data_IF_413072631516
#
_entry.id   IF_413072631516
#
_cell.length_a   1.000
_cell.length_b   1.000
_cell.length_c   1.000
_cell.angle_alpha   90.00
_cell.angle_beta   90.00
_cell.angle_gamma   90.00
#
_symmetry.space_group_name_H-M   'P 1'
#
loop_
_entity.id
_entity.type
_entity.pdbx_description
1 polymer ?
#
# COMPACT_ATOMS: atom_id res chain seq x y z
N UNK A 1 70.56 34.61 -9.85
CA UNK A 1 69.11 34.87 -9.18
C UNK A 1 67.93 33.59 -8.99
N UNK A 2 67.11 33.55 -8.44
CA UNK A 2 67.02 32.32 -7.96
C UNK A 2 65.96 31.86 -8.70
N UNK A 3 65.51 30.53 -8.01
CA UNK A 3 64.22 29.30 -9.11
C UNK A 3 62.91 29.60 -8.64
N UNK A 4 62.17 28.35 -8.97
CA UNK A 4 60.31 29.12 -9.39
C UNK A 4 59.50 28.76 -8.68
N UNK A 5 58.10 29.88 -8.99
CA UNK A 5 56.94 29.13 -9.11
C UNK A 5 56.09 28.74 -10.47
N UNK A 6 55.16 27.75 -10.24
CA UNK A 6 54.62 26.89 -9.73
C UNK A 6 52.75 26.63 -8.43
N UNK A 7 52.92 25.27 -9.55
CA UNK A 7 51.53 25.07 -8.65
C UNK A 7 49.82 26.00 -8.75
N UNK A 8 49.10 25.34 -8.70
CA UNK A 8 47.68 25.89 -8.16
C UNK A 8 46.63 26.65 -9.06
N UNK A 9 45.11 26.67 -9.55
CA UNK A 9 44.21 25.16 -9.55
C UNK A 9 43.94 25.21 -11.07
N UNK A 10 43.51 23.96 -11.10
CA UNK A 10 42.82 22.48 -10.79
C UNK A 10 41.13 22.65 -10.68
N UNK A 11 40.42 22.37 -11.41
CA UNK A 11 39.21 21.67 -10.95
C UNK A 11 38.10 22.32 -10.36
N UNK A 12 37.13 23.13 -11.63
CA UNK A 12 36.01 22.99 -11.79
C UNK A 12 35.04 22.40 -12.60
N UNK A 13 35.33 21.22 -13.22
CA UNK A 13 34.40 19.97 -13.90
C UNK A 13 33.18 19.80 -12.50
N UNK A 14 32.13 20.45 -12.24
CA UNK A 14 30.87 20.36 -11.90
C UNK A 14 30.53 18.81 -12.57
N UNK A 15 30.73 18.01 -12.26
CA UNK A 15 30.38 16.69 -12.71
C UNK A 15 29.48 16.44 -11.98
N UNK A 16 27.99 17.13 -12.22
CA UNK A 16 26.69 16.74 -11.75
C UNK A 16 26.75 15.54 -11.99
N UNK A 17 27.12 14.81 -11.17
CA UNK A 17 26.40 12.99 -11.16
C UNK A 17 24.49 13.19 -10.36
N UNK A 18 24.09 13.22 -11.77
CA UNK A 18 23.02 13.04 -11.42
C UNK A 18 22.94 11.17 -11.55
N UNK A 19 23.10 10.83 -9.92
CA UNK A 19 22.38 9.79 -9.58
C UNK A 19 20.96 9.69 -10.29
N UNK A 20 20.66 8.37 -11.07
CA UNK A 20 19.72 8.03 -12.01
C UNK A 20 18.29 8.00 -10.74
N UNK A 21 17.74 9.28 -11.31
CA UNK A 21 16.38 9.28 -10.27
C UNK A 21 15.32 8.14 -10.54
N UNK A 22 15.28 7.14 -10.18
CA UNK A 22 14.27 6.14 -9.82
C UNK A 22 12.90 6.55 -10.07
N UNK A 23 11.97 6.92 -10.84
CA UNK A 23 10.74 7.02 -10.72
C UNK A 23 9.81 5.96 -11.18
N UNK A 24 9.29 5.44 -10.34
CA UNK A 24 8.19 4.29 -10.20
C UNK A 24 6.80 5.09 -10.03
N UNK A 25 6.12 4.81 -10.91
CA UNK A 25 4.29 5.20 -11.09
C UNK A 25 3.96 4.08 -11.57
N UNK A 26 2.78 3.46 -10.66
CA UNK A 26 1.93 2.40 -10.72
C UNK A 26 0.25 3.17 -10.41
N UNK A 27 -0.20 2.96 -11.23
CA UNK A 27 -1.62 3.79 -10.77
C UNK A 27 -2.91 2.54 -11.36
N UNK A 28 -3.75 1.89 -10.26
CA UNK A 28 -4.46 0.82 -10.78
C UNK A 28 -3.63 -0.09 -11.49
N UNK A 29 -4.93 -1.49 -11.49
CA UNK A 29 -4.84 -2.33 -11.97
C UNK A 29 -2.99 -2.70 -12.74
N UNK A 30 -2.32 -3.07 -11.93
CA UNK A 30 -0.67 -2.78 -11.91
C UNK A 30 -0.30 -3.79 -13.73
N UNK A 31 -1.54 -4.91 -14.05
CA UNK A 31 -1.27 -5.39 -15.37
C UNK A 31 -1.25 -4.67 -16.73
N UNK A 32 -2.05 -3.50 -16.64
CA UNK A 32 -1.61 -2.60 -18.13
C UNK A 32 -0.99 -1.28 -18.12
N UNK A 33 0.33 -1.27 -16.72
CA UNK A 33 1.00 -0.21 -16.52
C UNK A 33 2.30 -0.95 -16.55
N UNK A 34 2.50 -2.02 -16.14
CA UNK A 34 3.92 -2.85 -16.70
C UNK A 34 3.81 -3.41 -17.70
N UNK A 35 2.40 -3.44 -18.79
CA UNK A 35 2.36 -4.03 -20.08
C UNK A 35 2.68 -2.50 -20.85
N UNK A 36 1.99 -0.88 -20.58
CA UNK A 36 2.96 -0.24 -21.28
C UNK A 36 4.20 0.12 -20.95
N UNK A 37 4.70 0.02 -19.72
CA UNK A 37 6.52 0.04 -19.59
C UNK A 37 7.03 -1.36 -20.53
N UNK A 38 6.67 -2.39 -20.55
CA UNK A 38 7.24 -3.46 -21.37
C UNK A 38 7.01 -3.27 -22.71
N UNK A 39 6.02 -2.65 -23.28
CA UNK A 39 5.90 -1.80 -24.71
C UNK A 39 6.97 -1.29 -25.11
N UNK A 40 7.00 -0.23 -24.32
CA UNK A 40 8.29 0.95 -24.78
C UNK A 40 9.82 0.21 -24.24
N UNK A 41 10.02 -0.34 -23.50
CA UNK A 41 11.05 -1.24 -23.46
C UNK A 41 11.33 -2.36 -24.79
N UNK A 42 10.20 -2.78 -25.22
CA UNK A 42 10.34 -3.66 -26.45
C UNK A 42 10.53 -2.61 -27.82
N UNK A 43 9.50 -1.45 -27.93
CA UNK A 43 10.17 -0.63 -28.70
C UNK A 43 11.19 -0.22 -28.64
N UNK A 44 12.20 -0.37 -27.81
CA UNK A 44 13.38 1.02 -27.63
C UNK A 44 14.48 0.06 -28.04
N UNK A 45 14.29 -1.36 -27.65
CA UNK A 45 15.34 -2.39 -28.36
C UNK A 45 14.98 -3.06 -29.76
N UNK A 46 13.88 -2.47 -30.31
CA UNK A 46 13.80 -2.94 -31.55
C UNK A 46 13.17 -4.19 -31.78
N UNK A 47 12.34 -4.92 -30.68
CA UNK A 47 11.58 -5.96 -31.12
C UNK A 47 10.21 -5.36 -31.18
N UNK A 48 9.96 -5.32 -32.39
CA UNK A 48 8.83 -4.56 -32.40
C UNK A 48 7.38 -5.98 -32.47
N UNK A 49 8.00 -7.42 -32.41
CA UNK A 49 7.25 -8.77 -32.32
C UNK A 49 6.59 -8.26 -31.31
N UNK A 50 7.67 -8.49 -30.41
CA UNK A 50 7.25 -8.74 -28.98
C UNK A 50 6.26 -7.16 -28.12
N UNK A 51 6.67 -6.34 -28.96
CA UNK A 51 5.82 -5.23 -28.79
C UNK A 51 4.44 -5.31 -29.12
N UNK A 52 4.10 -5.88 -30.68
CA UNK A 52 2.75 -5.58 -31.00
C UNK A 52 1.73 -6.95 -29.62
N UNK A 53 2.69 -7.71 -30.00
CA UNK A 53 1.67 -9.10 -28.72
C UNK A 53 1.60 -8.75 -27.23
N UNK A 54 2.62 -7.19 -26.82
CA UNK A 54 2.26 -6.84 -25.49
C UNK A 54 0.83 -6.08 -25.71
N UNK A 55 0.83 -5.25 -26.81
CA UNK A 55 -0.36 -4.50 -26.90
C UNK A 55 -1.34 -5.18 -27.22
N UNK A 56 -1.39 -6.23 -28.06
CA UNK A 56 -2.85 -7.19 -28.29
C UNK A 56 -3.28 -7.69 -27.06
N UNK A 57 -2.48 -8.31 -26.14
CA UNK A 57 -2.75 -8.30 -24.65
C UNK A 57 -3.20 -7.23 -23.71
N UNK A 58 -2.61 -6.43 -23.98
CA UNK A 58 -3.16 -4.93 -22.90
C UNK A 58 -4.42 -4.91 -23.76
N UNK A 59 -5.06 -4.42 -25.16
CA UNK A 59 -6.31 -4.28 -25.72
C UNK A 59 -7.16 -6.21 -25.25
N UNK A 60 -6.38 -6.90 -25.20
CA UNK A 60 -7.64 -7.88 -24.17
C UNK A 60 -7.71 -7.96 -23.20
N UNK A 61 -6.66 -7.53 -21.91
CA UNK A 61 -7.63 -7.15 -20.83
C UNK A 61 -8.10 -5.97 -20.84
N UNK A 62 -8.14 -4.44 -21.37
CA UNK A 62 -9.19 -3.94 -21.68
C UNK A 62 -9.83 -4.08 -21.80
N UNK A 63 -10.71 -5.49 -23.38
CA UNK A 63 -11.42 -6.36 -23.70
C UNK A 63 -11.96 -7.33 -23.13
N UNK A 64 -11.07 -7.50 -21.61
CA UNK A 64 -11.98 -8.69 -20.84
C UNK A 64 -13.24 -8.25 -20.33
N UNK A 65 -14.42 -8.97 -20.39
CA UNK A 65 -15.38 -9.07 -19.88
C UNK A 65 -15.64 -9.25 -18.39
N UNK A 66 -15.77 -7.48 -18.07
CA UNK A 66 -15.73 -7.01 -16.48
C UNK A 66 -16.61 -8.41 -16.07
N UNK A 67 -16.27 -8.85 -14.63
CA UNK A 67 -16.93 -10.09 -13.93
C UNK A 67 -18.57 -10.01 -14.20
N UNK A 68 -19.73 -11.16 -14.35
CA UNK A 68 -20.75 -11.16 -14.85
C UNK A 68 -21.84 -10.58 -14.23
N UNK A 69 -21.08 -10.17 -12.61
CA UNK A 69 -21.71 -9.68 -12.10
C UNK A 69 -21.53 -7.89 -11.71
N UNK A 70 -20.70 -7.39 -12.15
CA UNK A 70 -20.15 -6.13 -12.14
C UNK A 70 -21.44 -4.96 -12.26
N UNK A 71 -22.68 -5.23 -13.28
CA UNK A 71 -23.29 -4.21 -12.90
C UNK A 71 -24.37 -4.36 -12.34
N UNK A 72 -24.06 -5.32 -11.40
CA UNK A 72 -25.11 -5.58 -9.95
C UNK A 72 -24.68 -5.25 -8.45
N UNK A 73 -23.08 -4.23 -8.26
CA UNK A 73 -23.07 -3.99 -7.44
C UNK A 73 -22.59 -2.37 -7.62
N UNK A 74 -23.06 -1.22 -7.02
CA UNK A 74 -23.00 -0.29 -7.10
C UNK A 74 -21.79 0.43 -5.19
N UNK A 75 -21.48 0.94 -5.07
CA UNK A 75 -20.36 1.59 -4.05
C UNK A 75 -21.17 2.44 -3.21
N UNK A 76 -21.14 1.98 -1.72
CA UNK A 76 -22.45 2.59 -1.02
C UNK A 76 -21.36 3.23 0.04
N UNK A 77 -20.12 3.18 0.56
CA UNK A 77 -18.97 4.18 0.65
C UNK A 77 -17.98 3.70 0.18
N UNK A 78 -16.81 4.92 -0.01
CA UNK A 78 -15.92 4.81 -0.27
C UNK A 78 -14.37 5.44 0.37
N UNK A 79 -13.17 5.14 1.06
CA UNK A 79 -12.20 6.12 1.32
C UNK A 79 -11.23 5.71 0.60
N UNK A 80 -10.08 6.86 0.65
CA UNK A 80 -9.12 6.92 0.31
C UNK A 80 -7.86 7.73 0.92
N UNK A 81 -6.89 7.51 0.89
CA UNK A 81 -5.95 8.35 1.57
C UNK A 81 -4.37 7.72 1.08
N UNK A 82 -3.50 8.94 1.46
CA UNK A 82 -1.89 8.72 1.08
C UNK A 82 -1.20 8.28 2.00
N UNK A 83 -0.24 7.03 1.82
CA UNK A 83 1.04 7.10 2.94
C UNK A 83 2.01 7.37 1.89
N UNK A 84 2.75 8.64 2.78
CA UNK A 84 3.74 8.91 2.46
C UNK A 84 5.32 7.98 3.30
N UNK A 85 6.11 7.68 2.78
CA UNK A 85 7.28 6.83 3.38
C UNK A 85 8.58 6.80 2.61
N UNK A 86 9.54 6.41 3.34
CA UNK A 86 10.67 6.39 2.84
C UNK A 86 10.73 4.55 2.74
N UNK A 87 11.28 4.36 1.38
CA UNK A 87 11.05 2.78 0.75
C UNK A 87 12.90 2.25 0.91
N UNK A 88 13.63 1.88 1.15
CA UNK A 88 15.05 1.06 1.10
C UNK A 88 15.06 -0.51 1.10
N UNK A 89 16.06 -0.36 -0.14
CA UNK A 89 16.49 -1.60 -0.47
C UNK A 89 17.11 -2.27 0.26
N UNK A 90 17.71 -3.47 1.33
CA UNK A 90 17.91 -4.32 1.57
C UNK A 90 18.39 -5.57 0.96
N UNK A 91 20.17 -5.18 0.08
CA UNK A 91 20.44 -6.14 -0.98
C UNK A 91 20.96 -7.34 -0.14
N UNK A 92 22.21 -6.80 1.19
CA UNK A 92 23.03 -7.45 1.57
C UNK A 92 22.85 -7.36 3.05
N UNK A 93 21.71 -7.94 3.87
CA UNK A 93 21.42 -7.86 5.27
C UNK A 93 23.40 -8.19 6.03
N UNK A 94 24.19 -8.68 5.78
CA UNK A 94 25.15 -8.04 6.28
C UNK A 94 25.84 -6.59 6.00
N UNK A 95 25.71 -5.98 4.95
CA UNK A 95 26.43 -4.41 4.52
C UNK A 95 24.76 -3.56 4.57
N UNK A 96 24.45 -3.66 5.52
CA UNK A 96 22.45 -2.59 5.55
C UNK A 96 22.93 -1.01 4.93
N UNK A 97 22.16 -0.76 4.06
CA UNK A 97 22.38 0.84 3.57
C UNK A 97 22.50 1.81 4.74
N UNK A 98 23.59 2.51 4.79
CA UNK A 98 23.24 3.56 5.41
C UNK A 98 22.20 4.28 6.40
N UNK A 99 20.95 4.36 5.49
CA UNK A 99 19.74 4.88 6.30
C UNK A 99 19.04 4.18 6.96
N UNK A 100 19.36 3.01 7.24
CA UNK A 100 18.95 1.78 8.19
C UNK A 100 20.08 1.16 9.33
N UNK A 101 21.13 1.42 8.93
CA UNK A 101 22.54 0.29 9.55
C UNK A 101 22.40 0.64 10.74
N UNK A 102 21.89 1.79 11.47
CA UNK A 102 21.68 2.27 12.80
C UNK A 102 20.53 1.21 13.53
N UNK A 103 19.51 1.10 12.63
CA UNK A 103 18.18 0.32 13.63
C UNK A 103 18.40 -1.06 13.11
N UNK A 104 19.56 -1.67 11.79
CA UNK A 104 19.37 -2.80 11.33
C UNK A 104 19.45 -3.72 12.63
N UNK A 105 20.82 -4.17 13.04
CA UNK A 105 20.63 -5.03 14.49
C UNK A 105 19.24 -5.15 15.04
N UNK A 106 18.45 -4.23 15.51
CA UNK A 106 16.94 -4.31 16.15
C UNK A 106 16.17 -5.09 15.02
N UNK A 107 16.25 -4.71 14.08
CA UNK A 107 15.71 -5.06 12.60
C UNK A 107 15.55 -6.48 12.40
N UNK A 108 16.89 -7.24 12.46
CA UNK A 108 17.31 -8.65 12.12
C UNK A 108 17.39 -9.23 13.31
N UNK A 109 16.87 -8.90 14.58
CA UNK A 109 16.60 -9.67 15.69
C UNK A 109 15.11 -9.66 16.02
N UNK A 110 14.46 -8.63 15.77
CA UNK A 110 13.03 -8.59 15.87
C UNK A 110 12.18 -8.89 14.92
N UNK A 111 12.73 -9.39 13.34
CA UNK A 111 12.03 -10.33 12.65
C UNK A 111 12.45 -11.79 12.48
N UNK A 112 12.68 -12.31 13.33
CA UNK A 112 13.06 -13.75 14.05
C UNK A 112 12.07 -13.91 14.85
N UNK A 113 11.57 -15.32 14.59
CA UNK A 113 11.00 -16.08 15.39
C UNK A 113 11.92 -16.42 17.50
N UNK A 114 10.57 -16.76 17.49
CA UNK A 114 10.73 -16.57 19.61
C UNK A 114 11.80 -17.55 19.45
N UNK A 115 11.95 -18.50 18.89
CA UNK A 115 12.80 -19.94 18.81
C UNK A 115 14.06 -18.55 17.72
N UNK A 116 14.24 -18.32 17.28
CA UNK A 116 15.38 -17.39 16.42
C UNK A 116 15.35 -17.73 15.13
N UNK A 117 14.49 -18.35 14.48
CA UNK A 117 14.54 -18.84 12.81
C UNK A 117 13.71 -17.58 12.30
N UNK A 118 14.03 -17.38 10.97
CA UNK A 118 13.97 -15.91 10.26
C UNK A 118 12.42 -16.57 9.88
N UNK A 119 11.13 -15.25 10.47
CA UNK A 119 10.04 -15.02 10.57
C UNK A 119 10.26 -14.92 8.36
N UNK A 120 8.31 -15.59 7.87
CA UNK A 120 7.88 -15.59 6.71
C UNK A 120 7.96 -14.21 6.35
N UNK A 121 8.98 -13.43 5.21
CA UNK A 121 8.81 -11.82 4.78
C UNK A 121 7.47 -11.79 4.18
N UNK A 122 6.99 -10.57 4.45
CA UNK A 122 5.52 -10.03 4.63
C UNK A 122 5.09 -9.85 3.19
N UNK A 123 6.50 -9.65 2.49
CA UNK A 123 6.48 -9.34 0.64
C UNK A 123 6.46 -8.05 0.08
N UNK A 124 6.87 -7.87 -0.89
CA UNK A 124 6.29 -6.26 -1.52
C UNK A 124 4.77 -6.51 -1.54
N UNK A 125 4.85 -5.32 -2.21
CA UNK A 125 3.13 -4.54 -2.24
C UNK A 125 2.67 -5.63 -3.18
N UNK A 126 3.13 -6.08 -4.82
CA UNK A 126 2.48 -7.17 -5.86
C UNK A 126 3.18 -8.04 -5.51
N UNK A 127 4.33 -8.92 -4.28
CA UNK A 127 4.97 -9.90 -4.95
C UNK A 127 6.04 -10.34 -3.86
N UNK A 128 6.66 -11.64 -3.85
CA UNK A 128 7.36 -11.97 -2.33
C UNK A 128 8.29 -11.28 -2.02
N UNK A 129 9.34 -10.96 -3.59
CA UNK A 129 10.38 -10.00 -3.20
C UNK A 129 10.47 -9.52 -4.83
N UNK A 130 11.06 -8.33 -4.00
CA UNK A 130 11.24 -7.06 -5.43
C UNK A 130 12.80 -7.37 -6.08
N UNK A 131 12.70 -6.99 -7.46
CA UNK A 131 14.10 -7.41 -7.99
C UNK A 131 15.51 -6.75 -7.08
N UNK A 132 15.18 -5.73 -6.80
CA UNK A 132 16.04 -4.84 -5.87
C UNK A 132 16.03 -5.52 -4.07
N UNK A 133 16.16 -6.93 -4.15
CA UNK A 133 16.43 -7.75 -2.34
C UNK A 133 15.10 -7.09 -1.70
N UNK A 134 14.99 -7.24 -0.42
CA UNK A 134 14.11 -7.01 0.36
C UNK A 134 13.94 -5.49 0.52
N UNK A 135 12.35 -4.98 0.63
CA UNK A 135 12.23 -3.84 0.72
C UNK A 135 11.61 -3.09 2.29
N UNK A 136 12.33 -2.27 2.76
CA UNK A 136 11.60 -1.72 4.37
C UNK A 136 10.87 -0.24 3.90
N UNK A 137 9.56 -0.38 3.83
CA UNK A 137 9.18 0.83 4.07
C UNK A 137 9.82 1.72 6.09
N UNK A 138 10.24 2.73 5.74
CA UNK A 138 10.33 3.55 6.97
C UNK A 138 9.65 4.73 7.19
N UNK A 139 8.77 4.70 7.88
CA UNK A 139 7.71 6.29 8.31
C UNK A 139 8.36 6.94 9.93
N UNK A 140 7.74 7.97 10.38
CA UNK A 140 7.57 8.59 11.70
C UNK A 140 6.40 7.51 12.19
N UNK A 141 6.58 6.94 13.44
CA UNK A 141 5.52 6.43 14.18
C UNK A 141 4.05 6.60 13.92
N UNK A 142 4.61 8.70 14.77
CA UNK A 142 2.82 9.22 14.76
C UNK A 142 2.37 9.27 13.40
N UNK A 143 3.24 9.55 12.32
CA UNK A 143 2.54 9.98 11.10
C UNK A 143 2.06 8.72 10.56
N UNK A 144 1.73 7.32 11.06
CA UNK A 144 1.05 6.33 11.00
C UNK A 144 -0.41 6.83 11.36
N UNK A 145 -1.31 6.24 10.08
CA UNK A 145 -2.74 6.31 10.48
C UNK A 145 -3.45 6.12 11.93
N UNK A 146 -3.87 6.45 12.67
CA UNK A 146 -4.55 6.25 14.20
C UNK A 146 -5.10 4.44 14.48
N UNK A 147 -5.37 4.42 13.24
CA UNK A 147 -6.33 2.70 12.93
C UNK A 147 -4.76 1.83 13.25
N UNK A 148 -4.00 2.28 12.05
CA UNK A 148 -2.70 1.26 12.18
C UNK A 148 -1.84 0.99 13.31
N UNK A 149 -1.66 2.35 14.07
CA UNK A 149 -1.11 2.48 15.43
C UNK A 149 -2.27 1.62 16.27
N UNK A 150 -3.22 1.96 16.66
CA UNK A 150 -4.32 0.73 17.43
C UNK A 150 -4.10 -0.61 17.18
N UNK A 151 -4.21 -0.94 16.12
CA UNK A 151 -4.09 -2.40 15.32
C UNK A 151 -2.78 -2.90 16.38
N UNK A 152 -1.50 -2.07 15.55
CA UNK A 152 -0.16 -2.54 16.33
C UNK A 152 -0.40 -2.84 17.66
N UNK A 153 -0.80 -1.59 18.90
CA UNK A 153 -1.26 -1.64 20.27
C UNK A 153 -1.85 -2.85 20.77
N UNK A 154 -2.94 -3.21 19.73
CA UNK A 154 -3.87 -4.47 20.18
C UNK A 154 -2.98 -5.96 20.22
N UNK A 155 -2.36 -5.71 18.67
CA UNK A 155 -1.57 -7.07 18.10
C UNK A 155 -0.53 -7.41 18.86
N UNK A 156 0.19 -6.45 19.99
CA UNK A 156 1.32 -6.43 20.72
C UNK A 156 0.79 -7.06 21.87
N UNK A 157 -0.70 -7.16 22.40
CA UNK A 157 -1.07 -8.09 23.38
C UNK A 157 -1.94 -9.13 23.29
N UNK A 158 -2.44 -9.15 22.16
CA UNK A 158 -3.41 -10.16 21.71
C UNK A 158 -2.98 -11.44 20.80
N UNK A 159 -2.22 -11.00 20.17
CA UNK A 159 -1.89 -11.71 18.47
C UNK A 159 -1.23 -12.79 18.38
N UNK A 160 -1.31 -13.85 17.86
CA UNK A 160 -0.19 -14.71 17.31
C UNK A 160 1.03 -13.85 16.58
N UNK A 161 2.67 -14.52 17.07
CA UNK A 161 3.43 -14.06 16.71
C UNK A 161 3.78 -13.31 15.61
N UNK A 162 3.44 -13.68 14.56
CA UNK A 162 3.55 -13.00 13.14
C UNK A 162 2.71 -11.67 13.10
N UNK A 163 1.68 -11.51 13.41
CA UNK A 163 1.19 -10.24 13.28
C UNK A 163 1.67 -9.26 14.54
N UNK A 164 2.11 -9.79 15.66
CA UNK A 164 2.71 -8.75 16.17
C UNK A 164 3.91 -8.38 15.98
N UNK A 165 4.65 -9.05 14.97
CA UNK A 165 5.93 -8.64 14.14
C UNK A 165 6.00 -7.82 12.80
N UNK A 166 4.66 -7.66 12.38
CA UNK A 166 4.73 -7.18 11.07
C UNK A 166 5.33 -5.10 11.13
N UNK A 167 4.76 -4.87 12.53
CA UNK A 167 5.72 -3.44 12.24
C UNK A 167 6.41 -3.19 13.71
N UNK A 168 7.72 -3.39 13.45
CA UNK A 168 8.61 -3.19 14.19
C UNK A 168 8.84 -1.46 14.83
N UNK A 169 9.09 -0.91 15.85
CA UNK A 169 9.36 0.42 16.03
C UNK A 169 10.41 1.13 16.98
N UNK A 170 11.48 1.96 16.65
CA UNK A 170 11.90 1.84 17.44
C UNK A 170 12.83 3.89 17.65
N UNK A 171 13.12 4.38 18.43
CA UNK A 171 12.95 5.23 18.95
C UNK A 171 12.09 6.34 17.82
N UNK A 172 11.00 6.33 17.89
CA UNK A 172 9.82 6.84 17.04
C UNK A 172 9.42 6.77 15.69
N UNK A 173 10.18 5.42 14.44
CA UNK A 173 10.40 5.06 13.90
C UNK A 173 10.07 4.11 13.62
N UNK A 174 9.13 3.82 12.65
CA UNK A 174 7.89 2.59 12.38
C UNK A 174 8.80 2.27 11.11
N UNK A 175 9.08 0.87 11.01
CA UNK A 175 9.45 -0.14 9.64
C UNK A 175 8.87 -1.08 9.58
N UNK A 176 8.62 -1.60 8.54
CA UNK A 176 7.71 -2.40 7.77
C UNK A 176 7.90 -2.68 5.99
N UNK A 177 7.60 -4.32 6.03
CA UNK A 177 7.34 -4.89 4.53
C UNK A 177 6.15 -3.77 3.97
N UNK A 178 6.37 -3.66 2.38
CA UNK A 178 5.65 -3.41 1.64
C UNK A 178 4.06 -3.94 1.49
N UNK A 179 4.24 -5.12 1.60
CA UNK A 179 2.92 -6.58 1.80
C UNK A 179 2.15 -6.36 3.24
N UNK A 180 3.13 -5.47 4.13
CA UNK A 180 1.47 -5.10 5.36
C UNK A 180 0.82 -4.02 5.20
N UNK A 181 1.72 -3.26 3.87
CA UNK A 181 0.41 -2.13 3.46
C UNK A 181 -0.78 -2.51 2.89
N UNK A 182 -0.39 -4.05 2.07
CA UNK A 182 -1.46 -4.62 1.37
C UNK A 182 -2.45 -5.29 2.67
N UNK A 183 -1.44 -5.63 4.01
CA UNK A 183 -2.83 -6.92 4.52
C UNK A 183 -3.11 -5.73 5.07
N UNK A 184 -2.79 -4.66 5.53
CA UNK A 184 -3.61 -3.55 6.19
C UNK A 184 -3.96 -2.13 5.87
N UNK A 185 -4.42 -2.78 4.44
CA UNK A 185 -5.04 -1.75 3.29
C UNK A 185 -6.00 -0.80 3.88
N UNK A 186 -7.02 -1.11 4.63
CA UNK A 186 -8.28 -0.22 4.69
C UNK A 186 -7.93 0.44 6.27
N UNK A 187 -6.82 0.30 7.17
CA UNK A 187 -6.44 0.63 8.11
C UNK A 187 -5.65 1.79 7.41
N UNK A 188 -5.37 1.90 6.24
CA UNK A 188 -4.54 2.98 5.58
C UNK A 188 -5.47 4.07 5.01
N UNK A 189 -6.24 3.38 4.28
CA UNK A 189 -6.92 4.13 3.65
C UNK A 189 -8.34 4.92 4.14
N UNK A 190 -8.23 4.65 5.73
CA UNK A 190 -9.25 5.53 6.55
C UNK A 190 -8.42 6.50 7.09
N UNK A 191 -7.21 6.47 6.96
CA UNK A 191 -6.51 7.64 7.82
C UNK A 191 -7.40 9.20 7.95
N UNK A 192 -7.89 9.47 7.03
CA UNK A 192 -8.67 11.00 7.06
C UNK A 192 -9.79 10.94 7.23
N UNK A 193 -10.42 9.47 8.05
CA UNK A 193 -12.06 9.40 8.44
C UNK A 193 -11.76 9.85 9.87
N UNK A 194 -12.51 11.09 9.85
CA UNK A 194 -12.75 12.06 11.58
C UNK A 194 -13.03 11.32 12.49
N UNK A 195 -12.29 10.89 13.61
CA UNK A 195 -12.82 10.11 14.48
C UNK A 195 -13.97 10.28 15.08
N UNK A 196 -14.84 9.52 15.36
CA UNK A 196 -16.36 9.69 15.72
C UNK A 196 -17.25 9.77 14.24
N UNK A 197 -17.11 9.97 13.26
CA UNK A 197 -18.30 9.12 12.04
C UNK A 197 -17.09 7.91 11.26
N UNK A 198 -18.28 7.49 11.03
CA UNK A 198 -17.84 6.13 9.52
C UNK A 198 -18.10 6.85 8.47
N UNK A 199 -17.10 6.53 7.67
CA UNK A 199 -17.20 6.87 6.38
C UNK A 199 -18.20 6.69 5.17
N UNK A 200 -18.74 5.54 5.75
CA UNK A 200 -20.72 5.07 5.24
C UNK A 200 -21.66 6.03 5.99
N UNK A 201 -21.38 6.73 6.97
CA UNK A 201 -22.73 7.67 7.66
C UNK A 201 -22.46 8.45 6.87
N UNK A 202 -23.49 8.57 5.71
CA UNK A 202 -23.71 9.65 4.36
C UNK A 202 -25.50 9.48 4.27
N UNK A 203 -26.03 8.68 4.68
CA UNK A 203 -27.52 8.20 4.68
C UNK A 203 -28.88 7.50 5.82
N UNK A 204 -28.43 8.28 6.79
CA UNK A 204 -29.36 8.19 8.26
C UNK A 204 -30.50 9.49 8.01
N UNK A 205 -31.40 8.75 8.15
CA UNK A 205 -32.91 9.97 7.72
C UNK A 205 -32.78 10.51 9.29
N UNK A 206 -33.00 12.12 8.84
CA UNK A 206 -33.38 13.19 10.04
C UNK A 206 -33.89 12.60 11.42
N UNK A 207 -33.24 12.34 12.14
CA UNK A 207 -33.79 12.26 13.79
C UNK A 207 -32.56 13.17 14.63
N UNK A 208 -33.87 13.84 15.72
CA UNK A 208 -33.32 15.53 16.17
C UNK A 208 -31.85 15.26 16.96
N UNK A 209 -30.92 15.77 17.30
CA UNK A 209 -30.09 15.74 18.02
C UNK A 209 -30.98 15.83 19.61
N UNK A 210 -30.92 15.28 20.12
CA UNK A 210 -31.39 15.65 21.96
C UNK A 210 -30.83 13.75 22.96
N UNK A 211 -30.18 12.84 22.44
CA UNK A 211 -29.70 11.72 23.37
C UNK A 211 -28.71 11.54 22.77
N UNK A 212 -27.67 11.10 23.82
CA UNK A 212 -26.28 10.81 23.79
C UNK A 212 -25.17 11.07 24.46
N UNK A 213 -25.10 11.60 25.58
CA UNK A 213 -24.53 12.19 26.21
C UNK A 213 -24.00 11.26 27.38
N UNK A 214 -22.68 10.58 26.97
CA UNK A 214 -22.31 9.09 28.00
C UNK A 214 -22.57 7.97 27.59
N UNK A 215 -22.62 7.90 26.26
CA UNK A 215 -22.09 6.18 25.59
C UNK A 215 -20.94 6.54 24.66
N UNK A 216 -19.54 6.58 25.31
CA UNK A 216 -18.64 6.31 24.62
C UNK A 216 -18.29 4.86 23.68
N UNK A 217 -18.54 4.94 22.88
CA UNK A 217 -17.66 3.45 22.03
C UNK A 217 -17.82 4.10 20.54
N UNK A 218 -16.60 4.06 19.84
CA UNK A 218 -16.15 4.02 18.36
C UNK A 218 -17.58 3.63 17.88
N UNK A 219 -18.75 4.17 16.36
CA UNK A 219 -18.88 3.31 15.44
C UNK A 219 -17.44 2.78 14.67
N UNK A 220 -16.93 1.34 14.86
CA UNK A 220 -16.02 0.98 14.43
C UNK A 220 -16.34 0.88 12.87
N UNK A 221 -15.74 1.88 12.04
CA UNK A 221 -16.51 2.01 10.19
C UNK A 221 -16.26 0.50 9.68
N UNK A 222 -17.29 0.22 9.15
CA UNK A 222 -16.57 -1.10 8.19
C UNK A 222 -15.87 -1.15 7.73
N UNK A 223 -15.57 0.02 6.78
CA UNK A 223 -14.21 0.13 6.39
C UNK A 223 -12.49 -0.32 7.07
N UNK A 224 -13.20 -0.21 8.51
CA UNK A 224 -12.05 -0.27 9.29
C UNK A 224 -12.13 -1.63 9.78
N UNK A 225 -13.01 -2.24 9.69
CA UNK A 225 -12.52 -4.18 10.29
C UNK A 225 -11.94 -4.48 9.17
N UNK A 226 -10.88 -5.14 9.77
CA UNK A 226 -9.85 -6.21 9.10
C UNK A 226 -10.92 -7.44 8.63
N UNK A 227 -11.59 -7.96 9.41
CA UNK A 227 -12.60 -8.86 9.37
C UNK A 227 -13.34 -9.08 8.13
N UNK A 228 -13.88 -7.73 7.39
CA UNK A 228 -14.21 -7.58 6.34
C UNK A 228 -13.33 -7.91 4.93
N UNK A 229 -12.42 -7.53 5.15
CA UNK A 229 -11.58 -8.15 4.28
C UNK A 229 -10.43 -9.45 4.21
N UNK A 230 -10.25 -10.34 5.62
CA UNK A 230 -9.52 -11.17 5.25
C UNK A 230 -10.68 -12.18 5.41
N UNK A 231 -11.28 -12.40 6.12
CA UNK A 231 -12.47 -13.47 5.84
C UNK A 231 -13.04 -13.38 4.64
N UNK A 232 -13.46 -14.61 3.94
CA UNK A 232 -13.97 -14.70 2.68
C UNK A 232 -15.33 -14.41 3.24
N UNK A 233 -15.98 -14.84 4.15
CA UNK A 233 -17.41 -14.64 4.55
C UNK A 233 -18.03 -13.83 4.72
N UNK A 234 -17.43 -12.84 5.47
CA UNK A 234 -17.70 -11.49 5.54
C UNK A 234 -17.24 -10.37 4.21
N UNK A 235 -16.27 -10.65 3.45
CA UNK A 235 -15.95 -10.46 2.53
C UNK A 235 -16.28 -10.38 1.35
N UNK A 236 -17.44 -10.99 1.32
CA UNK A 236 -18.63 -10.89 0.14
C UNK A 236 -19.41 -12.23 0.43
N UNK A 237 -21.09 -11.25 0.76
CA UNK A 237 -22.27 -11.90 1.32
C UNK A 237 -23.21 -11.87 -0.06
N UNK A 238 -24.17 -12.24 0.03
CA UNK A 238 -25.05 -12.28 -1.44
C UNK A 238 -25.55 -10.47 -1.65
N UNK A 239 -25.59 -9.89 -0.31
CA UNK A 239 -25.81 -8.41 -0.63
C UNK A 239 -24.95 -7.35 -0.41
N UNK A 240 -23.79 -7.50 -0.14
CA UNK A 240 -22.71 -6.31 0.13
C UNK A 240 -21.36 -7.52 0.00
N UNK A 241 -20.07 -6.59 -0.42
CA UNK A 241 -18.80 -6.98 -0.85
C UNK A 241 -17.88 -5.59 -0.25
N UNK A 242 -16.88 -6.11 0.01
CA UNK A 242 -15.70 -4.88 0.65
C UNK A 242 -14.66 -5.47 -0.24
N UNK A 243 -14.42 -4.15 -0.62
CA UNK A 243 -13.23 -4.01 -1.95
C UNK A 243 -11.79 -3.33 -1.14
N UNK A 244 -10.47 -3.59 -1.40
CA UNK A 244 -9.46 -2.81 -1.21
C UNK A 244 -8.58 -2.81 -2.37
N UNK A 245 -8.40 -1.62 -3.04
CA UNK A 245 -7.42 -1.75 -4.19
C UNK A 245 -6.19 -0.37 -3.78
N UNK A 246 -5.16 -0.39 -4.19
CA UNK A 246 -3.93 0.68 -4.97
C UNK A 246 -5.02 1.48 -6.07
N UNK A 247 -4.91 3.63 -5.69
CA UNK A 247 -5.68 3.87 -6.18
C UNK A 247 -3.78 4.42 -7.06
N UNK A 248 -2.58 3.83 -6.36
CA UNK A 248 -1.77 4.12 -6.93
C UNK A 248 -0.39 3.84 -6.34
N UNK A 249 0.74 4.21 -6.69
CA UNK A 249 1.98 4.44 -6.23
C UNK A 249 2.90 5.13 -6.89
N UNK A 250 3.56 5.75 -6.48
CA UNK A 250 4.67 6.97 -6.63
C UNK A 250 6.02 6.91 -6.26
N UNK A 251 7.25 6.26 -6.41
CA UNK A 251 8.15 6.56 -5.86
C UNK A 251 9.38 7.05 -7.16
N UNK A 252 10.41 7.87 -6.07
CA UNK A 252 10.86 8.85 -6.27
C UNK A 252 12.44 8.60 -5.77
N UNK A 253 13.61 8.02 -6.10
CA UNK A 253 14.51 7.45 -5.20
C UNK A 253 14.19 6.70 -3.94
N UNK A 254 14.56 7.35 -3.34
CA UNK A 254 14.25 6.55 -1.26
C UNK A 254 12.49 7.01 -1.42
N UNK A 255 12.01 8.15 -1.28
CA UNK A 255 10.75 8.48 -1.34
C UNK A 255 9.66 8.24 -1.61
N UNK A 256 8.47 7.38 -1.17
CA UNK A 256 7.01 6.47 -2.05
C UNK A 256 6.03 7.35 -1.68
N UNK A 257 4.99 7.63 -2.51
CA UNK A 257 3.64 7.70 -1.87
C UNK A 257 2.56 6.59 -2.87
N UNK A 258 2.00 5.95 -1.30
CA UNK A 258 1.16 5.22 -2.34
C UNK A 258 -0.45 5.49 -1.58
N UNK A 259 -1.23 5.35 -2.60
CA UNK A 259 -2.56 5.94 -2.45
C UNK A 259 -3.38 4.43 -1.91
N UNK A 260 -3.93 4.14 -0.98
CA UNK A 260 -5.16 3.08 -0.31
C UNK A 260 -6.05 3.55 -0.77
N UNK A 261 -7.16 2.03 -1.18
CA UNK A 261 -8.92 2.75 -1.03
C UNK A 261 -9.36 1.16 -0.48
N UNK A 262 -9.99 2.11 0.65
CA UNK A 262 -11.18 1.04 0.73
C UNK A 262 -12.77 1.23 0.58
N UNK A 263 -13.09 0.41 0.28
CA UNK A 263 -14.66 0.26 -0.10
C UNK A 263 -15.72 -0.69 0.48
N UNK A 264 -17.08 -0.39 0.37
CA UNK A 264 -18.12 -1.24 0.49
C UNK A 264 -18.99 -1.09 -0.66
N UNK A 265 -19.11 -2.43 -0.88
CA UNK A 265 -19.90 -2.27 -2.67
C UNK A 265 -21.56 -2.97 -1.70
N UNK A 266 -22.60 -2.99 -2.64
CA UNK A 266 -23.35 -3.28 -2.21
C UNK A 266 -24.91 -3.85 -3.73
N UNK A 267 -25.35 -4.66 -3.39
CA UNK A 267 -25.58 -5.40 -4.62
C UNK A 267 -27.07 -4.62 -5.15
N UNK A 268 -27.36 -4.49 -5.96
CA UNK A 268 -28.19 -3.33 -6.70
C UNK A 268 -29.42 -4.25 -6.76
N UNK A 269 -30.31 -4.20 -6.01
CA UNK A 269 -31.88 -4.99 -5.64
C UNK A 269 -32.51 -3.83 -7.54
N UNK A 270 -32.23 -4.12 -8.30
CA UNK A 270 -33.59 -3.79 -9.58
C UNK A 270 -33.67 -4.79 -10.45
N UNK A 271 -34.39 -4.68 -10.94
CA UNK A 271 -35.79 -6.17 -11.81
C UNK A 271 -36.00 -7.46 -11.11
N UNK A 272 -36.58 -7.60 -10.06
CA UNK A 272 -36.95 -8.90 -9.76
C UNK A 272 -38.89 -8.70 -9.03
N UNK A 273 -39.01 -7.44 -9.64
CA UNK A 273 -40.43 -6.27 -8.96
C UNK A 273 -41.28 -6.25 -10.31
N UNK A 274 -41.07 -6.92 -11.90
CA UNK A 274 -41.56 -6.37 -12.99
C UNK A 274 -41.91 -7.74 -13.49
N UNK A 275 -42.36 -8.72 -12.78
CA UNK A 275 -42.31 -9.85 -13.61
C UNK A 275 -43.48 -11.19 -13.10
N UNK A 276 -43.96 -10.34 -11.98
CA UNK A 276 -45.38 -11.18 -11.07
C UNK A 276 -47.04 -9.78 -11.33
N UNK A 277 -46.77 -9.32 -12.23
CA UNK A 277 -47.75 -8.74 -13.01
C UNK A 277 -47.99 -8.57 -13.70
N UNK A 278 -49.09 -9.85 -15.04
CA UNK A 278 -49.10 -9.23 -16.00
C UNK A 278 -50.02 -11.00 -16.25
#
# INVERSE_FOLDING_TARGET
MYLPILFLLLGFQVIAELSPQYLEINIGDDTILELLRQVDAAQKSGNHELASQLKDRMNAIRSEPLPSDHDQWSVECSTSAYLDAEIIAVNDPAHPPQEIAWAFSFLDEYWKTDDGEDLPYPGDFDRFKHPDGFRILRVDYDALPAGVRRWREEEMETAEEMDRKLIAVLDGVAFFAPGVVTYLMPLFATADVVKGHSACEGRWLGLPFSICGAVLIFLADELMDLKNYHDPANRRTDSARFVFRYGGRSQVGNSIRVQTVAQKEIKDRKASSEKDEL
#
